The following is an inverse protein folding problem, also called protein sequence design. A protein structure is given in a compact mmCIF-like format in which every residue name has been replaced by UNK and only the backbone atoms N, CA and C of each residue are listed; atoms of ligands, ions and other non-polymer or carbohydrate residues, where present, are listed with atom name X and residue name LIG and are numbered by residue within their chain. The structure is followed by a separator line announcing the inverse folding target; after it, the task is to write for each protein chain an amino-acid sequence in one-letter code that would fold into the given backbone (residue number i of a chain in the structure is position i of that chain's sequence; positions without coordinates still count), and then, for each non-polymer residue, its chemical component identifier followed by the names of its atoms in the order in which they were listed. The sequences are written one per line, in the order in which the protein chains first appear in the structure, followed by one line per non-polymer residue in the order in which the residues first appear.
data_IF_326222168204
#
_entry.id   IF_326222168204
#
_cell.length_a   1.000
_cell.length_b   1.000
_cell.length_c   1.000
_cell.angle_alpha   90.00
_cell.angle_beta   90.00
_cell.angle_gamma   90.00
#
_symmetry.space_group_name_H-M   'P 1'
#
loop_
_entity.id
_entity.type
_entity.pdbx_description
1 polymer ?
#
# COMPACT_ATOMS: atom_id res chain seq x y z
N UNK A 1 13.88 22.82 -6.28
CA UNK A 1 14.09 22.22 -4.99
C UNK A 1 15.45 22.62 -5.14
N UNK A 2 16.54 23.59 -5.00
CA UNK A 2 17.91 23.64 -4.58
C UNK A 2 18.68 23.81 -3.62
N UNK A 3 18.60 22.61 -3.25
CA UNK A 3 19.46 22.55 -1.45
C UNK A 3 20.97 22.18 -2.30
N UNK A 4 21.97 23.40 -1.73
CA UNK A 4 22.74 23.37 -1.58
C UNK A 4 23.81 23.05 -0.46
N UNK A 5 23.50 21.45 -0.77
CA UNK A 5 24.62 20.26 0.66
C UNK A 5 26.13 21.32 0.42
N UNK A 6 26.57 22.33 0.97
CA UNK A 6 27.90 22.24 0.64
C UNK A 6 28.37 22.16 2.46
N UNK A 7 29.54 21.46 2.71
CA UNK A 7 30.14 21.43 3.67
C UNK A 7 30.14 19.92 4.55
N UNK A 8 31.48 19.29 4.28
CA UNK A 8 31.91 18.34 5.34
C UNK A 8 31.72 18.46 6.68
N UNK A 9 30.42 18.83 7.22
CA UNK A 9 30.62 18.47 8.75
C UNK A 9 28.68 18.63 8.89
N UNK A 10 28.71 18.14 9.96
CA UNK A 10 27.41 17.22 11.30
C UNK A 10 26.24 18.36 11.22
N UNK A 11 26.34 19.73 11.56
CA UNK A 11 25.82 20.87 11.61
C UNK A 11 25.30 21.72 10.46
N UNK A 12 24.54 20.91 9.32
CA UNK A 12 24.12 21.31 8.76
C UNK A 12 22.16 20.84 8.58
N UNK A 13 21.60 22.37 9.29
CA UNK A 13 20.03 22.11 9.56
C UNK A 13 19.66 22.46 8.55
N UNK A 14 18.53 22.14 7.60
CA UNK A 14 17.26 22.27 7.11
C UNK A 14 16.15 22.85 7.47
N UNK A 15 15.81 24.34 7.65
CA UNK A 15 14.80 24.33 7.83
C UNK A 15 13.73 24.33 6.64
N UNK A 16 13.03 23.80 6.59
CA UNK A 16 11.95 24.00 5.94
C UNK A 16 10.23 24.69 6.37
N UNK A 17 10.43 25.96 5.56
CA UNK A 17 9.59 26.75 6.31
C UNK A 17 7.88 26.75 5.68
N UNK A 18 8.34 25.99 4.68
CA UNK A 18 6.29 25.48 4.38
C UNK A 18 6.85 24.18 3.24
N UNK A 19 5.99 23.26 3.54
CA UNK A 19 5.71 22.58 2.70
C UNK A 19 4.39 22.37 1.97
N UNK A 20 3.64 22.60 0.64
CA UNK A 20 2.30 22.71 0.29
C UNK A 20 2.45 21.98 -0.59
N UNK A 21 1.30 20.69 -0.38
CA UNK A 21 0.86 20.35 -2.42
C UNK A 21 -0.34 19.45 -1.80
N UNK A 22 -1.30 19.53 -2.69
CA UNK A 22 -2.67 18.93 -2.50
C UNK A 22 -3.20 17.68 -3.83
N UNK A 23 -3.97 16.87 -2.91
CA UNK A 23 -4.57 15.78 -3.79
C UNK A 23 -3.49 14.64 -3.40
N UNK A 24 -3.72 13.62 -4.24
CA UNK A 24 -2.77 12.42 -4.50
C UNK A 24 -2.35 12.39 -5.34
N UNK A 25 -0.87 12.03 -5.79
CA UNK A 25 -0.50 12.00 -7.25
C UNK A 25 -1.09 11.61 -8.28
N UNK A 26 -0.68 12.01 -9.75
CA UNK A 26 -1.59 11.24 -10.84
C UNK A 26 -1.73 9.83 -10.72
N UNK A 27 0.02 9.47 -10.50
CA UNK A 27 0.21 8.09 -10.20
C UNK A 27 1.58 8.09 -9.65
N UNK A 28 1.50 6.97 -8.58
CA UNK A 28 2.18 7.17 -7.84
C UNK A 28 2.93 5.72 -7.98
N UNK A 29 4.74 4.99 -8.43
CA UNK A 29 4.90 3.88 -8.15
C UNK A 29 5.98 3.46 -7.44
N UNK A 30 5.90 2.63 -6.98
CA UNK A 30 7.26 1.52 -6.55
C UNK A 30 7.81 0.35 -6.96
N UNK A 31 8.56 0.10 -6.97
CA UNK A 31 9.15 -1.42 -6.95
C UNK A 31 10.33 -1.46 -8.20
N UNK A 32 10.58 -2.80 -9.00
CA UNK A 32 11.35 -3.14 -9.92
C UNK A 32 11.36 -2.34 -11.45
N UNK A 33 10.21 -1.54 -11.79
CA UNK A 33 10.07 -0.23 -12.70
C UNK A 33 11.24 0.52 -12.34
N UNK A 34 11.99 0.92 -10.96
CA UNK A 34 13.01 2.04 -10.54
C UNK A 34 14.18 1.48 -11.37
N UNK A 35 14.25 1.36 -13.00
CA UNK A 35 15.83 0.97 -13.37
C UNK A 35 17.20 1.38 -12.33
N UNK A 36 17.45 -0.01 -12.42
CA UNK A 36 18.88 0.36 -11.51
C UNK A 36 20.02 1.04 -12.91
N UNK A 37 20.30 2.01 -12.79
CA UNK A 37 21.32 2.75 -13.43
C UNK A 37 22.92 1.77 -13.80
N UNK A 38 23.35 1.54 -14.04
CA UNK A 38 24.57 0.66 -13.68
C UNK A 38 25.25 1.23 -12.86
N UNK A 39 25.23 2.38 -12.24
CA UNK A 39 26.30 3.48 -11.98
C UNK A 39 25.83 3.49 -10.22
N UNK A 40 24.51 3.04 -9.98
CA UNK A 40 24.07 3.07 -8.56
C UNK A 40 24.77 1.72 -7.92
N UNK A 41 25.20 1.58 -6.90
CA UNK A 41 25.70 0.76 -5.77
C UNK A 41 24.32 0.63 -5.05
N UNK A 42 23.88 -1.43 -4.76
CA UNK A 42 22.82 -1.45 -3.97
C UNK A 42 22.50 -0.64 -2.80
N UNK A 43 23.31 -0.45 -2.78
CA UNK A 43 23.54 0.41 -0.91
C UNK A 43 23.03 1.82 -0.90
N UNK A 44 22.86 2.97 -2.21
CA UNK A 44 22.95 3.96 -1.95
C UNK A 44 21.61 4.72 -2.48
N UNK A 45 20.42 3.73 -3.52
CA UNK A 45 19.84 4.05 -4.10
C UNK A 45 18.52 3.50 -3.85
N UNK A 46 18.70 1.95 -4.03
CA UNK A 46 17.99 0.82 -4.81
C UNK A 46 16.63 0.87 -3.20
N UNK A 47 17.29 1.21 -2.08
CA UNK A 47 16.37 0.70 -0.37
C UNK A 47 15.68 2.16 -0.16
N UNK A 48 16.48 3.69 -0.73
CA UNK A 48 16.02 5.25 -0.04
C UNK A 48 14.69 4.78 0.00
N UNK A 49 13.41 4.20 -1.06
CA UNK A 49 12.47 4.57 -1.23
C UNK A 49 11.77 4.27 -0.21
N UNK A 50 12.38 2.83 0.73
CA UNK A 50 11.74 2.52 1.94
C UNK A 50 11.46 3.06 3.22
N UNK A 51 11.92 4.00 3.37
CA UNK A 51 12.14 5.27 3.93
C UNK A 51 10.81 5.99 3.54
N UNK A 52 9.95 6.15 2.57
CA UNK A 52 8.88 6.69 2.48
C UNK A 52 7.40 5.79 3.18
N UNK A 53 7.80 4.62 3.37
CA UNK A 53 6.69 3.58 4.24
C UNK A 53 6.72 3.75 6.05
N UNK A 54 5.52 4.00 6.58
CA UNK A 54 5.73 3.31 8.15
C UNK A 54 5.71 2.46 8.18
N UNK A 55 6.10 1.35 9.07
CA UNK A 55 5.97 -0.23 8.82
C UNK A 55 5.72 -0.16 10.83
N UNK A 56 4.65 -0.99 10.89
CA UNK A 56 4.48 -1.77 12.38
C UNK A 56 4.91 -3.44 12.26
N UNK A 57 4.87 -3.89 10.64
CA UNK A 57 5.70 -5.29 10.52
C UNK A 57 6.52 -5.68 11.16
N UNK A 58 7.22 -6.91 11.76
CA UNK A 58 8.38 -6.95 12.42
C UNK A 58 9.59 -7.11 11.33
N UNK A 59 9.27 -7.79 10.24
CA UNK A 59 9.92 -7.87 9.26
C UNK A 59 9.92 -6.50 7.87
N UNK A 60 10.70 -5.82 7.51
CA UNK A 60 10.19 -5.13 5.92
C UNK A 60 11.29 -4.79 5.19
N UNK A 61 11.60 -5.44 4.38
CA UNK A 61 12.94 -4.97 3.67
C UNK A 61 12.60 -4.74 2.20
N UNK A 62 13.81 -4.62 1.42
CA UNK A 62 13.73 -4.68 -0.15
C UNK A 62 14.36 -6.35 -0.06
N UNK A 63 13.61 -7.20 -0.93
CA UNK A 63 14.55 -8.90 -1.54
C UNK A 63 15.16 -8.53 -2.76
N UNK A 64 15.62 -9.56 -2.96
CA UNK A 64 16.84 -9.44 -4.45
C UNK A 64 16.21 -10.38 -5.41
N UNK A 65 14.59 -11.22 -4.89
CA UNK A 65 13.89 -11.34 -6.27
C UNK A 65 12.32 -10.87 -6.36
N UNK A 66 12.26 -10.32 -4.89
CA UNK A 66 11.24 -9.09 -5.14
C UNK A 66 11.28 -7.93 -4.81
N UNK A 67 10.70 -6.72 -4.57
CA UNK A 67 10.86 -5.44 -4.59
C UNK A 67 10.55 -5.54 -2.63
N UNK A 68 9.58 -6.30 -2.52
CA UNK A 68 9.46 -6.23 -0.55
C UNK A 68 9.28 -7.35 -0.19
N UNK A 69 10.04 -7.82 0.80
CA UNK A 69 9.35 -8.77 1.58
C UNK A 69 9.04 -8.60 2.84
N UNK A 70 7.85 -8.90 3.61
CA UNK A 70 7.00 -8.45 5.05
C UNK A 70 6.74 -9.77 5.18
N UNK A 71 6.78 -9.65 6.51
CA UNK A 71 6.42 -10.40 7.93
C UNK A 71 6.46 -10.12 9.23
N UNK A 72 5.11 -10.60 9.81
CA UNK A 72 4.78 -10.43 10.59
C UNK A 72 4.20 -11.15 12.03
N UNK A 73 4.99 -11.76 13.02
CA UNK A 73 4.42 -13.25 13.98
C UNK A 73 2.70 -12.80 14.63
N UNK A 74 1.96 -11.55 14.58
CA UNK A 74 1.16 -11.47 15.08
C UNK A 74 -0.13 -10.89 13.99
N UNK A 75 -1.87 -10.84 14.48
CA UNK A 75 -2.54 -10.06 13.09
C UNK A 75 -1.86 -8.65 13.38
N UNK A 76 -2.47 -7.95 12.43
CA UNK A 76 -2.46 -6.56 12.01
C UNK A 76 -0.74 -6.19 11.70
N UNK A 77 0.39 -6.86 10.61
CA UNK A 77 1.76 -5.98 10.89
C UNK A 77 1.01 -5.36 9.18
N UNK A 78 0.88 -3.76 9.48
CA UNK A 78 0.60 -2.86 8.48
C UNK A 78 2.04 -1.92 7.71
N UNK A 79 2.25 -2.12 6.59
CA UNK A 79 3.14 -1.26 6.13
C UNK A 79 2.14 0.19 5.12
N UNK A 80 2.69 1.21 5.44
CA UNK A 80 1.76 2.14 4.40
C UNK A 80 2.57 3.35 4.08
N UNK A 81 2.56 3.78 3.18
CA UNK A 81 2.88 5.35 2.49
C UNK A 81 1.59 6.10 1.63
N UNK A 82 2.33 7.72 1.69
CA UNK A 82 1.03 8.49 1.43
C UNK A 82 0.58 9.21 2.60
N UNK A 83 -0.03 10.48 2.13
CA UNK A 83 -0.75 11.50 2.46
C UNK A 83 -2.03 11.03 3.20
N UNK A 84 -2.46 12.43 3.55
CA UNK A 84 -3.87 11.51 4.49
C UNK A 84 -5.08 12.60 3.46
N UNK A 85 -4.47 13.17 2.12
CA UNK A 85 -5.55 13.87 1.17
C UNK A 85 -5.74 12.83 -0.08
N UNK A 86 -5.24 11.86 0.18
CA UNK A 86 -5.18 10.69 -0.85
C UNK A 86 -6.69 10.40 -0.55
N UNK A 87 -7.76 10.54 -2.07
CA UNK A 87 -9.27 10.10 -1.74
C UNK A 87 -9.61 8.93 -2.58
N UNK A 88 -9.79 9.11 -3.61
CA UNK A 88 -10.22 8.33 -4.70
C UNK A 88 -9.05 7.47 -6.00
N UNK A 89 -8.87 6.52 -5.57
CA UNK A 89 -7.38 5.84 -6.04
C UNK A 89 -7.73 4.41 -6.23
N UNK A 90 -6.92 3.17 -7.14
CA UNK A 90 -6.78 2.41 -7.07
C UNK A 90 -4.75 2.09 -6.09
N UNK A 91 -4.83 1.06 -5.24
CA UNK A 91 -3.45 0.54 -5.11
C UNK A 91 -3.20 -0.76 -5.49
N UNK A 92 -2.46 -1.57 -6.21
CA UNK A 92 -1.83 -2.37 -6.75
C UNK A 92 -0.74 -2.61 -6.27
N UNK A 93 -0.21 -4.10 -6.44
CA UNK A 93 0.75 -5.15 -6.29
C UNK A 93 0.40 -6.51 -6.55
N UNK A 94 1.38 -7.39 -7.06
CA UNK A 94 1.57 -8.44 -7.09
C UNK A 94 1.94 -8.94 -6.17
N UNK A 95 1.35 -9.85 -5.53
CA UNK A 95 1.51 -10.75 -3.96
C UNK A 95 1.83 -12.39 -4.31
N UNK A 96 3.14 -12.47 -3.81
CA UNK A 96 3.16 -14.16 -3.58
C UNK A 96 2.97 -14.60 -2.43
N UNK A 97 2.18 -15.66 -1.53
CA UNK A 97 1.62 -15.61 -0.60
C UNK A 97 2.04 -17.22 -0.12
N UNK A 98 2.89 -16.85 1.17
CA UNK A 98 3.84 -17.94 1.81
C UNK A 98 3.27 -18.61 2.33
N UNK A 99 3.35 -18.37 4.11
CA UNK A 99 2.55 -18.68 4.92
C UNK A 99 1.94 -17.33 5.57
N UNK A 100 0.52 -17.30 5.81
CA UNK A 100 0.12 -16.24 6.64
C UNK A 100 -1.65 -16.50 6.89
N UNK A 101 -1.80 -16.13 7.96
CA UNK A 101 -3.81 -16.15 8.13
C UNK A 101 -4.23 -15.67 6.79
N UNK A 102 -3.46 -14.61 6.57
CA UNK A 102 -4.28 -13.13 5.55
C UNK A 102 -3.25 -12.41 5.19
N UNK A 103 -3.15 -11.67 4.16
CA UNK A 103 -2.85 -10.71 3.46
C UNK A 103 -3.52 -10.16 2.39
N UNK A 104 -2.76 -8.70 1.97
CA UNK A 104 -3.01 -7.75 0.85
C UNK A 104 -2.74 -6.64 1.12
N UNK A 105 -3.68 -5.63 0.52
CA UNK A 105 -3.42 -4.16 0.44
C UNK A 105 -4.35 -3.27 1.63
N UNK A 106 -3.98 -1.98 1.78
CA UNK A 106 -4.29 -1.12 2.55
C UNK A 106 -4.53 -0.01 1.59
N UNK A 107 -5.96 0.25 2.21
CA UNK A 107 -6.16 1.86 1.49
C UNK A 107 -7.17 2.60 2.42
N UNK A 108 -7.06 4.03 2.52
CA UNK A 108 -7.51 5.03 3.07
C UNK A 108 -6.85 5.02 4.70
N UNK A 109 -5.27 5.06 4.29
CA UNK A 109 -4.99 4.78 6.16
C UNK A 109 -4.45 5.77 6.78
N UNK A 110 -5.24 5.96 7.95
CA UNK A 110 -5.21 7.33 8.90
C UNK A 110 -3.93 6.65 9.89
N UNK A 111 -2.99 6.18 9.36
CA UNK A 111 -2.31 5.11 10.29
C UNK A 111 -2.85 3.33 10.25
N UNK A 112 -1.88 3.20 11.23
CA UNK A 112 -2.01 1.64 11.42
C UNK A 112 -2.94 0.88 12.02
N UNK A 113 -3.82 1.57 12.61
CA UNK A 113 -5.28 0.98 13.41
C UNK A 113 -6.46 1.70 12.65
N UNK A 114 -6.23 2.47 11.80
CA UNK A 114 -7.72 2.74 10.60
C UNK A 114 -7.68 3.26 9.41
N UNK A 115 -7.98 1.97 8.92
CA UNK A 115 -7.75 1.81 7.36
C UNK A 115 -8.97 0.85 6.75
N UNK A 116 -8.95 0.86 5.42
CA UNK A 116 -9.74 -0.45 5.37
C UNK A 116 -8.38 -1.13 4.30
N UNK A 117 -8.95 -2.68 4.71
CA UNK A 117 -7.70 -3.87 4.13
C UNK A 117 -8.66 -4.69 3.27
N UNK A 118 -7.99 -5.26 2.41
CA UNK A 118 -8.55 -5.76 1.40
C UNK A 118 -7.64 -6.86 0.68
N UNK A 119 -7.61 -8.14 1.57
CA UNK A 119 -6.77 -9.41 1.32
C UNK A 119 -7.52 -10.88 1.04
N UNK A 120 -6.37 -11.62 0.91
CA UNK A 120 -7.00 -12.91 0.51
C UNK A 120 -6.98 -13.83 1.73
N UNK A 121 -8.08 -14.33 2.41
CA UNK A 121 -7.92 -15.10 3.78
C UNK A 121 -8.77 -16.51 3.35
N UNK A 122 -8.60 -17.85 3.50
CA UNK A 122 -8.78 -18.62 3.91
C UNK A 122 -9.97 -18.82 2.63
N UNK A 123 -9.13 -18.98 1.42
CA UNK A 123 -9.97 -18.86 0.31
C UNK A 123 -11.12 -18.12 -0.51
N UNK A 124 -10.79 -17.05 0.42
CA UNK A 124 -12.11 -15.49 0.03
C UNK A 124 -11.33 -14.66 0.19
N UNK A 125 -11.54 -13.42 -0.92
CA UNK A 125 -11.73 -12.26 -0.88
C UNK A 125 -12.41 -11.22 0.47
N UNK A 126 -11.57 -10.99 1.15
CA UNK A 126 -12.15 -10.43 2.15
C UNK A 126 -11.74 -8.08 2.19
N UNK A 127 -13.03 -8.20 1.90
CA UNK A 127 -12.87 -5.86 2.45
C UNK A 127 -13.13 -6.29 3.63
N UNK A 128 -12.31 -5.64 4.67
CA UNK A 128 -13.25 -5.15 5.95
C UNK A 128 -12.01 -3.69 6.20
N UNK A 129 -12.78 -2.96 7.58
CA UNK A 129 -12.48 -1.81 8.24
C UNK A 129 -11.77 -2.37 9.33
N UNK A 130 -10.76 -1.62 9.57
CA UNK A 130 -9.91 -1.60 10.86
C UNK A 130 -10.47 -0.18 11.62
N UNK A 131 -10.62 -0.48 13.17
CA UNK A 131 -10.88 0.61 13.35
C UNK A 131 -10.58 0.61 15.41
N UNK A 132 -9.50 0.57 15.31
CA UNK A 132 -8.41 0.43 16.33
C UNK A 132 -8.40 -0.95 16.89
N UNK A 133 -8.97 -1.70 17.81
CA UNK A 133 -8.48 -3.16 17.98
C UNK A 133 -9.99 -3.98 17.02
N UNK A 134 -10.74 -3.08 16.85
CA UNK A 134 -11.90 -3.25 16.25
C UNK A 134 -12.23 -4.17 14.45
N UNK A 135 -11.57 -5.29 13.90
CA UNK A 135 -12.28 -5.45 12.70
C UNK A 135 -13.35 -5.85 12.11
N UNK A 136 -13.95 -5.04 11.11
CA UNK A 136 -14.87 -5.23 10.73
C UNK A 136 -14.69 -5.62 9.26
N UNK A 137 -15.83 -6.43 8.17
CA UNK A 137 -16.03 -7.40 7.20
C UNK A 137 -17.03 -6.36 6.61
N UNK A 138 -16.44 -5.77 5.28
CA UNK A 138 -17.47 -5.05 4.42
C UNK A 138 -17.97 -5.70 4.01
N UNK A 139 -17.36 -6.55 2.96
CA UNK A 139 -17.82 -7.46 2.20
C UNK A 139 -16.54 -9.25 1.73
N UNK A 140 -17.21 -9.95 1.65
CA UNK A 140 -16.51 -10.87 1.84
C UNK A 140 -17.25 -11.97 0.37
N UNK A 141 -16.34 -12.23 -0.40
CA UNK A 141 -16.82 -13.64 -1.53
C UNK A 141 -15.59 -14.47 -2.03
N UNK A 142 -16.19 -15.78 -2.06
CA UNK A 142 -15.11 -16.93 -2.62
C UNK A 142 -14.61 -16.34 -3.37
N UNK A 143 -12.66 -17.28 -3.12
CA UNK A 143 -11.93 -16.37 -4.23
C UNK A 143 -10.62 -17.62 -3.74
N UNK A 144 -10.59 -18.39 -4.84
CA UNK A 144 -9.88 -19.52 -5.02
C UNK A 144 -8.22 -19.30 -4.98
N UNK A 145 -7.07 -19.63 -4.17
CA UNK A 145 -5.79 -19.47 -4.03
C UNK A 145 -5.23 -20.48 -3.29
N UNK A 146 -3.88 -20.54 -3.47
CA UNK A 146 -3.21 -21.92 -2.24
C UNK A 146 -2.13 -21.13 -1.82
N UNK A 147 -1.05 -21.56 -1.12
CA UNK A 147 0.21 -21.38 -0.42
C UNK A 147 1.06 -20.99 -1.94
N UNK A 148 1.64 -20.21 -1.60
CA UNK A 148 2.76 -20.02 -2.70
C UNK A 148 2.43 -19.10 -3.80
N UNK A 149 1.17 -19.50 -4.23
CA UNK A 149 0.67 -18.37 -5.18
C UNK A 149 0.85 -17.03 -5.67
N UNK A 150 1.10 -16.79 -6.56
CA UNK A 150 1.20 -15.22 -7.03
C UNK A 150 0.05 -14.69 -7.41
N UNK A 151 -0.68 -13.24 -6.77
CA UNK A 151 -1.77 -12.97 -7.83
C UNK A 151 -1.30 -11.65 -7.38
N UNK A 152 -1.75 -10.96 -8.56
CA UNK A 152 -2.33 -9.46 -8.96
C UNK A 152 -3.52 -8.97 -8.18
N UNK A 153 -3.02 -8.24 -6.65
CA UNK A 153 -4.02 -7.77 -6.59
C UNK A 153 -4.21 -6.03 -6.87
N UNK A 154 -5.75 -5.81 -7.45
CA UNK A 154 -5.96 -4.29 -7.21
C UNK A 154 -6.93 -3.70 -6.16
N UNK A 155 -6.89 -3.10 -5.30
CA UNK A 155 -8.04 -2.44 -4.88
C UNK A 155 -8.05 -1.04 -4.81
N UNK A 156 -9.72 -0.78 -5.63
CA UNK A 156 -10.30 0.29 -5.85
C UNK A 156 -10.77 1.38 -4.67
N UNK A 157 -10.91 2.31 -4.45
CA UNK A 157 -12.19 3.36 -3.77
C UNK A 157 -12.45 4.96 -4.55
N UNK A 158 -13.52 4.19 -4.83
CA UNK A 158 -14.13 5.20 -5.25
C UNK A 158 -15.72 5.76 -4.85
N UNK A 159 -15.44 6.87 -4.06
CA UNK A 159 -16.02 6.91 -3.02
C UNK A 159 -16.85 6.74 -1.76
N UNK A 160 -17.58 6.62 -1.62
CA UNK A 160 -17.81 4.93 -0.94
C UNK A 160 -17.64 3.45 -1.14
N UNK A 161 -17.73 3.14 -2.65
CA UNK A 161 -17.40 2.17 -3.29
C UNK A 161 -15.92 1.41 -2.67
N UNK A 162 -15.68 0.47 -2.58
CA UNK A 162 -14.48 -0.62 -2.08
C UNK A 162 -14.99 -1.91 -3.03
N UNK A 163 -13.45 -1.98 -3.66
CA UNK A 163 -13.41 -3.10 -4.62
C UNK A 163 -12.09 -3.50 -4.58
N UNK A 164 -12.37 -4.93 -4.65
CA UNK A 164 -10.91 -5.71 -4.95
C UNK A 164 -10.91 -6.45 -6.14
N UNK A 165 -10.09 -6.62 -6.92
CA UNK A 165 -9.73 -6.85 -8.13
C UNK A 165 -8.37 -8.38 -8.27
N UNK A 166 -8.88 -9.32 -8.13
CA UNK A 166 -7.77 -10.51 -8.31
C UNK A 166 -7.36 -10.90 -9.93
N UNK A 167 -6.02 -10.63 -10.22
CA UNK A 167 -5.58 -10.70 -11.71
C UNK A 167 -6.88 -10.60 -12.41
N UNK A 168 -7.21 -8.87 -12.31
CA UNK A 168 -7.47 -8.28 -13.48
C UNK A 168 -9.23 -8.24 -13.39
N UNK A 169 -9.99 -9.37 -12.30
CA UNK A 169 -11.22 -9.75 -12.03
C UNK A 169 -11.99 -9.49 -10.68
N UNK A 170 -13.03 -8.31 -10.91
CA UNK A 170 -13.48 -7.86 -9.49
C UNK A 170 -13.57 -9.32 -8.69
N UNK A 171 -13.44 -9.37 -7.64
CA UNK A 171 -13.35 -10.72 -6.69
C UNK A 171 -14.33 -10.26 -5.65
N UNK A 172 -14.60 -9.35 -5.14
CA UNK A 172 -15.68 -8.42 -4.37
C UNK A 172 -15.52 -6.80 -4.33
N UNK A 173 -16.74 -6.75 -3.73
CA UNK A 173 -16.71 -5.36 -3.83
C UNK A 173 -17.79 -4.76 -2.57
N UNK A 174 -17.99 -3.60 -1.95
CA UNK A 174 -18.99 -2.96 -0.95
C UNK A 174 -18.61 -1.74 -0.71
N UNK A 175 -19.55 -1.08 0.38
CA UNK A 175 -19.28 -0.02 0.56
C UNK A 175 -19.28 0.47 1.51
N UNK A 176 -18.67 1.72 1.89
CA UNK A 176 -18.44 2.35 3.56
C UNK A 176 -17.78 3.52 3.56
N UNK A 177 -18.23 4.53 4.21
CA UNK A 177 -18.23 5.78 4.00
C UNK A 177 -17.57 6.28 5.71
N UNK A 178 -17.02 5.40 6.37
CA UNK A 178 -15.82 5.77 7.37
C UNK A 178 -14.64 6.20 7.06
N UNK A 179 -14.17 6.60 6.44
CA UNK A 179 -12.71 6.59 6.29
C UNK A 179 -13.14 7.26 4.42
N UNK A 180 -12.51 8.50 4.22
CA UNK A 180 -12.77 8.99 2.83
C UNK A 180 -11.31 9.43 2.20
N UNK A 181 -10.56 9.28 2.76
CA UNK A 181 -9.22 9.79 2.50
C UNK A 181 -8.23 9.08 3.36
N UNK A 182 -6.75 8.71 3.08
CA UNK A 182 -5.53 8.54 3.93
C UNK A 182 -4.22 7.80 2.78
N UNK A 183 -3.55 7.51 3.08
CA UNK A 183 -2.31 6.46 2.60
C UNK A 183 -3.04 4.50 2.76
N UNK A 184 -2.01 4.53 1.65
CA UNK A 184 -1.90 2.54 0.99
C UNK A 184 -1.08 2.41 1.28
N UNK A 185 -0.73 0.72 1.25
CA UNK A 185 0.32 -0.01 1.46
C UNK A 185 -0.66 -1.48 1.49
N UNK A 186 0.26 -2.24 2.90
CA UNK A 186 0.11 -3.93 2.55
C UNK A 186 0.03 -3.80 3.85
N UNK A 187 -0.92 -5.32 4.30
CA UNK A 187 -1.30 -5.68 5.57
C UNK A 187 -0.79 -7.36 5.29
N UNK A 188 -0.20 -7.70 6.63
CA UNK A 188 -0.15 -9.51 6.70
C UNK A 188 -0.55 -9.49 8.38
N UNK A 189 -1.33 -10.44 8.03
CA UNK A 189 -1.61 -11.42 9.63
C UNK A 189 -1.27 -12.54 9.45
N UNK A 190 -0.40 -12.38 10.72
CA UNK A 190 0.41 -14.30 11.38
C UNK A 190 1.28 -14.62 10.06
N UNK A 191 1.98 -13.88 9.28
CA UNK A 191 3.02 -14.57 8.48
C UNK A 191 4.05 -14.37 7.62
N UNK A 192 4.07 -14.26 6.58
CA UNK A 192 5.10 -13.74 5.20
C UNK A 192 4.07 -13.28 3.74
N UNK A 193 4.57 -12.60 3.20
CA UNK A 193 4.31 -12.11 1.66
C UNK A 193 5.58 -11.53 0.98
N UNK A 194 5.95 -11.93 -0.66
CA UNK A 194 6.77 -10.88 -0.92
C UNK A 194 5.66 -10.47 -1.88
N UNK A 195 6.05 -9.35 -2.26
CA UNK A 195 5.42 -8.08 -3.25
C UNK A 195 6.38 -7.99 -3.96
N UNK A 196 6.05 -7.95 -5.62
CA UNK A 196 6.46 -7.02 -6.44
C UNK A 196 5.85 -6.07 -7.05
N UNK A 197 6.38 -4.78 -7.55
CA UNK A 197 5.46 -3.39 -7.55
C UNK A 197 4.77 -3.06 -6.32
N UNK A 198 4.87 -1.76 -6.38
CA UNK A 198 3.53 -1.03 -5.66
C UNK A 198 3.00 0.18 -6.46
N UNK A 199 1.99 0.23 -6.54
CA UNK A 199 1.21 1.36 -7.96
C UNK A 199 0.09 1.72 -7.10
N UNK A 200 -0.08 3.09 -6.98
CA UNK A 200 -0.98 3.57 -6.54
C UNK A 200 -1.44 5.17 -7.82
N UNK A 201 -2.43 4.53 -7.90
CA UNK A 201 -3.36 6.15 -9.80
C UNK A 201 -4.42 6.04 -9.13
N UNK A 202 -4.74 7.83 -9.10
CA UNK A 202 -5.56 8.53 -9.16
C UNK A 202 -6.67 8.12 -9.99
N UNK A 203 -8.23 8.06 -9.49
CA UNK A 203 -9.22 7.75 -10.25
C UNK A 203 -10.12 9.31 -10.71
N UNK A 204 -9.84 9.77 -11.49
CA UNK A 204 -10.77 10.77 -11.72
C UNK A 204 -11.93 10.53 -12.13
N UNK A 205 -12.83 10.47 -10.54
CA UNK A 205 -14.33 10.75 -10.55
C UNK A 205 -14.92 11.39 -11.29
N UNK A 206 -15.64 10.59 -12.55
CA UNK A 206 -16.27 11.83 -13.57
C UNK A 206 -17.62 12.29 -12.93
N UNK A 207 -17.11 13.99 -12.48
CA UNK A 207 -18.05 14.88 -11.60
C UNK A 207 -18.94 14.51 -12.54
N UNK A 208 -20.63 14.18 -12.58
CA UNK A 208 -21.61 14.36 -13.06
C UNK A 208 -21.52 15.90 -13.09
N UNK A 209 -21.11 16.64 -14.57
CA UNK A 209 -21.94 17.91 -14.44
C UNK A 209 -23.08 18.36 -14.42
N UNK A 210 -24.47 18.10 -13.43
CA UNK A 210 -25.37 18.77 -13.22
C UNK A 210 -25.06 20.23 -13.04
N UNK A 211 -25.41 20.75 -14.70
CA UNK A 211 -25.86 22.21 -15.13
C UNK A 211 -26.64 22.77 -13.84
#
# INVERSE_FOLDING_TARGET
MSGAAGGSRLDGSVIIKSLDWSGAPECYRMGRSMEMTPTLTPWTTTTSWLKTFVSSADHFCPDYTTTFSISHAAPNGVVTTGTMDWDNYSVKSVITFSQQDAAGLVARAKGHRRYYGAVLKDKKAVIYKQCDAKRTVVAEAACDFEIDDTRELAFTLDGPRLSLAVDGKTAVSGQDESYLCGGAGFVVDSGAILADGFEVKRICSRRNKKD
#
